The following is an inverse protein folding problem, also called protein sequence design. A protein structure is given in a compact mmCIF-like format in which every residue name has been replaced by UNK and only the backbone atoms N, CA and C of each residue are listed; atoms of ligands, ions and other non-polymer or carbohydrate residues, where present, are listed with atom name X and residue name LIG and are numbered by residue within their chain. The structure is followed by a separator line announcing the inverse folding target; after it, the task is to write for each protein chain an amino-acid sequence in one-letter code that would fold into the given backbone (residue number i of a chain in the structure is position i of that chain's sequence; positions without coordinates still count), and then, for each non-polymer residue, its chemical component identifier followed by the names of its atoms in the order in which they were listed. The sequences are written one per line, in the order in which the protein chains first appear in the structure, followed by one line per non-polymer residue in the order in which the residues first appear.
data_IF_119325286632
#
_entry.id   IF_119325286632
#
_cell.length_a   1.000
_cell.length_b   1.000
_cell.length_c   1.000
_cell.angle_alpha   90.00
_cell.angle_beta   90.00
_cell.angle_gamma   90.00
#
_symmetry.space_group_name_H-M   'P 1'
#
loop_
_entity.id
_entity.type
_entity.pdbx_description
1 polymer ?
#
# COMPACT_ATOMS: atom_id res chain seq x y z
N UNK A 1 5.03 -12.47 -5.48
CA UNK A 1 3.92 -13.36 -6.12
C UNK A 1 2.53 -12.99 -5.10
N UNK A 2 2.70 -13.00 -3.70
CA UNK A 2 1.66 -12.97 -2.94
C UNK A 2 0.81 -11.64 -3.33
N UNK A 3 1.20 -10.50 -3.21
CA UNK A 3 0.21 -9.23 -3.77
C UNK A 3 0.03 -9.64 -5.04
N UNK A 4 -0.08 -10.00 -5.80
CA UNK A 4 -0.19 -9.86 -7.65
C UNK A 4 -1.50 -11.09 -7.08
N UNK A 5 -1.84 -12.25 -6.61
CA UNK A 5 -2.91 -12.79 -5.98
C UNK A 5 -3.66 -12.30 -5.08
N UNK A 6 -3.57 -11.32 -4.56
CA UNK A 6 -4.21 -10.80 -3.51
C UNK A 6 -4.96 -9.33 -4.11
N UNK A 7 -4.25 -8.92 -5.24
CA UNK A 7 -4.80 -7.67 -6.09
C UNK A 7 -4.71 -7.98 -7.38
N UNK A 8 -5.06 -9.02 -8.28
CA UNK A 8 -4.72 -9.38 -9.50
C UNK A 8 -5.49 -7.97 -10.61
N UNK A 9 -6.30 -7.83 -10.40
CA UNK A 9 -6.72 -6.45 -11.20
C UNK A 9 -6.32 -5.41 -10.96
N UNK A 10 -5.61 -4.34 -9.83
CA UNK A 10 -4.95 -3.78 -9.89
C UNK A 10 -3.60 -3.79 -10.42
N UNK A 11 -3.08 -5.34 -10.92
CA UNK A 11 -1.71 -5.50 -11.35
C UNK A 11 -1.79 -5.42 -13.26
N UNK A 12 -3.33 -5.78 -13.20
CA UNK A 12 -3.33 -6.08 -14.67
C UNK A 12 -3.26 -4.47 -15.57
N UNK A 13 -3.92 -3.43 -14.51
CA UNK A 13 -4.63 -2.46 -15.00
C UNK A 13 -3.29 -1.61 -14.82
N UNK A 14 -2.58 -1.95 -13.92
CA UNK A 14 -1.08 -1.07 -14.05
C UNK A 14 0.16 -1.67 -15.03
N UNK A 15 0.28 -2.76 -15.27
CA UNK A 15 0.93 -3.70 -16.81
C UNK A 15 0.07 -2.90 -17.47
N UNK A 16 -1.10 -2.76 -17.92
CA UNK A 16 -1.52 -2.57 -19.26
C UNK A 16 -1.16 -0.93 -18.97
N UNK A 17 -1.34 -0.44 -18.17
CA UNK A 17 -0.93 1.24 -18.22
C UNK A 17 0.80 1.82 -18.56
N UNK A 18 1.58 0.93 -17.79
CA UNK A 18 2.63 0.69 -17.90
C UNK A 18 3.22 0.39 -19.46
N UNK A 19 2.39 -0.65 -20.22
CA UNK A 19 3.05 -0.88 -21.46
C UNK A 19 2.11 0.55 -22.60
N UNK A 20 1.44 0.58 -22.28
CA UNK A 20 1.12 2.14 -23.09
C UNK A 20 1.69 3.24 -23.09
N UNK A 21 2.54 3.44 -21.73
CA UNK A 21 2.97 4.23 -21.38
C UNK A 21 4.39 4.36 -22.04
N UNK A 22 5.23 3.13 -22.37
CA UNK A 22 6.52 2.75 -22.60
C UNK A 22 6.28 2.78 -23.98
N UNK A 23 4.95 2.71 -25.10
CA UNK A 23 5.08 2.24 -25.93
C UNK A 23 5.03 4.23 -26.79
N UNK A 24 3.98 5.01 -26.18
CA UNK A 24 3.68 6.80 -26.33
C UNK A 24 5.09 7.26 -26.29
N UNK A 25 5.87 6.64 -25.23
CA UNK A 25 7.15 7.46 -25.02
C UNK A 25 8.33 7.22 -26.11
N UNK A 26 8.58 5.87 -25.95
CA UNK A 26 9.44 5.49 -26.92
C UNK A 26 8.88 4.70 -28.61
N UNK A 27 7.93 6.09 -28.77
CA UNK A 27 7.45 5.44 -30.11
C UNK A 27 8.49 6.65 -31.37
N UNK A 28 8.59 5.99 -32.37
CA UNK A 28 10.12 6.47 -33.30
C UNK A 28 11.13 6.63 -32.70
N UNK A 29 11.41 5.76 -31.67
CA UNK A 29 12.93 5.57 -30.38
C UNK A 29 13.35 4.26 -31.83
N UNK A 30 14.33 4.45 -32.84
CA UNK A 30 14.87 3.37 -33.71
C UNK A 30 15.79 2.68 -33.04
N UNK A 31 16.54 2.87 -31.65
CA UNK A 31 17.42 2.48 -30.96
C UNK A 31 15.94 1.37 -29.98
N UNK A 32 16.95 -0.01 -30.37
CA UNK A 32 15.77 -0.94 -29.68
C UNK A 32 16.47 -1.60 -28.15
N UNK A 33 17.90 -0.92 -28.25
CA UNK A 33 18.58 -1.03 -26.72
C UNK A 33 18.67 -0.76 -25.42
N UNK A 34 18.31 1.48 -26.32
CA UNK A 34 17.73 1.98 -25.25
C UNK A 34 15.96 1.85 -25.21
N UNK A 35 15.65 1.21 -26.23
CA UNK A 35 14.27 0.81 -25.98
C UNK A 35 13.72 -0.14 -24.77
N UNK A 36 14.70 -1.44 -24.57
CA UNK A 36 14.76 -2.27 -23.84
C UNK A 36 15.19 -1.56 -22.30
N UNK A 37 16.19 -1.09 -22.50
CA UNK A 37 16.48 -0.27 -21.14
C UNK A 37 15.36 0.46 -20.31
N UNK A 38 15.21 1.43 -21.15
CA UNK A 38 13.98 2.33 -20.56
C UNK A 38 13.07 1.37 -20.01
N UNK A 39 12.05 0.30 -21.06
CA UNK A 39 11.83 -0.77 -20.31
C UNK A 39 11.27 -1.08 -19.34
N UNK A 40 12.46 -2.02 -19.16
CA UNK A 40 13.58 -2.73 -17.90
C UNK A 40 12.93 -1.45 -16.83
N UNK A 41 13.71 -0.59 -16.55
CA UNK A 41 13.53 0.41 -16.12
C UNK A 41 12.23 0.90 -15.08
N UNK A 42 11.20 1.21 -16.53
CA UNK A 42 9.88 1.58 -16.00
C UNK A 42 9.30 0.61 -15.51
N UNK A 43 9.41 -0.79 -16.17
CA UNK A 43 8.81 -2.00 -15.10
C UNK A 43 9.02 -2.01 -13.44
N UNK A 44 10.51 -2.15 -13.48
CA UNK A 44 11.12 -2.29 -12.36
C UNK A 44 10.77 -1.27 -11.18
N UNK A 45 10.50 0.04 -11.92
CA UNK A 45 10.22 0.95 -10.72
C UNK A 45 8.43 0.64 -10.73
N UNK A 46 7.89 0.54 -11.38
CA UNK A 46 6.22 0.59 -11.66
C UNK A 46 5.69 -1.07 -10.55
N UNK A 47 6.77 -1.98 -10.92
CA UNK A 47 6.90 -2.88 -9.94
C UNK A 47 7.08 -2.76 -8.16
N UNK A 48 7.91 -1.83 -8.26
CA UNK A 48 8.55 -1.50 -6.45
C UNK A 48 7.05 -0.55 -6.38
N UNK A 49 6.47 -0.13 -6.76
CA UNK A 49 5.49 0.84 -6.72
C UNK A 49 4.25 0.00 -6.04
N UNK A 50 4.11 -0.65 -6.97
CA UNK A 50 2.94 -2.11 -6.76
C UNK A 50 2.99 -2.59 -5.50
N UNK A 51 4.08 -3.25 -5.12
CA UNK A 51 4.38 -4.01 -4.18
C UNK A 51 4.63 -2.96 -2.38
N UNK A 52 5.30 -2.07 -2.86
CA UNK A 52 4.93 -0.83 -1.91
C UNK A 52 3.58 -0.99 -1.30
N UNK A 53 2.80 -0.10 -2.13
CA UNK A 53 1.44 0.14 -2.13
C UNK A 53 0.47 -1.02 -1.48
N UNK A 54 0.50 -2.65 -1.89
CA UNK A 54 0.25 -3.08 -1.68
C UNK A 54 0.43 -4.19 -0.34
N UNK A 55 2.22 -3.63 -0.04
CA UNK A 55 1.94 -4.21 1.40
C UNK A 55 1.22 -2.88 2.39
N UNK A 56 0.98 -1.54 2.14
CA UNK A 56 0.89 -0.90 3.14
C UNK A 56 -0.24 -0.96 3.31
N UNK A 57 -1.13 -1.63 2.30
CA UNK A 57 -2.63 -1.70 2.16
C UNK A 57 -2.95 -3.18 3.31
N UNK A 58 -2.01 -4.11 2.50
CA UNK A 58 -1.98 -5.38 3.54
C UNK A 58 -1.85 -4.74 5.28
N UNK A 59 -1.07 -4.20 5.65
CA UNK A 59 -0.55 -3.54 6.84
C UNK A 59 -2.00 -2.62 7.36
N UNK A 60 -2.32 -1.60 6.84
CA UNK A 60 -3.88 -1.37 6.96
C UNK A 60 -4.53 -2.44 7.54
N UNK A 61 -4.96 -3.25 6.50
CA UNK A 61 -5.91 -4.43 6.95
C UNK A 61 -5.49 -5.35 8.20
N UNK A 62 -4.55 -5.45 8.63
CA UNK A 62 -4.22 -6.10 10.04
C UNK A 62 -4.02 -5.51 11.15
N UNK A 63 -4.29 -4.03 10.53
CA UNK A 63 -4.55 -2.99 12.20
C UNK A 63 -5.41 -2.62 12.16
N UNK A 64 -6.39 -2.70 11.30
CA UNK A 64 -8.03 -2.27 11.07
C UNK A 64 -8.61 -3.69 11.58
N UNK A 65 -8.59 -4.88 11.50
CA UNK A 65 -8.82 -6.45 12.46
C UNK A 65 -8.52 -6.38 13.75
N UNK A 66 -7.22 -5.94 14.09
CA UNK A 66 -6.60 -5.91 15.15
C UNK A 66 -7.96 -4.39 16.03
N UNK A 67 -7.84 -3.36 15.61
CA UNK A 67 -8.69 -2.90 16.43
C UNK A 67 -10.25 -2.85 16.34
N UNK A 68 -10.51 -3.63 15.73
CA UNK A 68 -12.12 -3.56 15.64
C UNK A 68 -12.07 -5.14 16.53
N UNK A 69 -11.32 -5.94 16.43
CA UNK A 69 -10.88 -7.11 17.43
C UNK A 69 -11.07 -6.36 19.03
N UNK A 70 -10.62 -5.43 19.21
CA UNK A 70 -10.27 -4.74 20.19
C UNK A 70 -11.44 -4.36 21.14
N UNK A 71 -12.10 -3.83 19.86
CA UNK A 71 -13.31 -2.77 20.70
C UNK A 71 -13.26 -1.40 20.58
N UNK A 72 -11.95 -1.02 20.33
CA UNK A 72 -11.69 -0.02 20.22
C UNK A 72 -13.03 1.30 20.07
N UNK A 73 -13.10 2.40 20.47
CA UNK A 73 -13.60 3.65 19.88
C UNK A 73 -12.41 4.12 19.50
N UNK A 74 -12.77 5.75 18.51
CA UNK A 74 -11.66 5.92 17.65
C UNK A 74 -10.85 7.25 19.16
N UNK A 75 -11.78 7.43 19.58
CA UNK A 75 -11.35 8.29 20.97
C UNK A 75 -10.35 7.13 21.98
N UNK A 76 -10.63 6.46 22.33
CA UNK A 76 -9.59 4.99 22.91
C UNK A 76 -8.38 4.65 22.15
N UNK A 77 -8.72 4.76 20.78
CA UNK A 77 -7.13 4.76 20.42
C UNK A 77 -6.20 6.15 20.24
N UNK A 78 -6.72 7.16 20.19
CA UNK A 78 -5.81 7.92 20.13
C UNK A 78 -5.25 8.66 21.54
N UNK A 79 -5.83 7.92 22.67
CA UNK A 79 -5.37 7.54 23.73
C UNK A 79 -4.37 6.52 24.16
N UNK A 80 -4.64 5.19 23.12
CA UNK A 80 -3.78 4.16 23.33
C UNK A 80 -2.66 4.16 22.51
N UNK A 81 -3.01 4.94 21.41
CA UNK A 81 -2.11 5.23 20.28
C UNK A 81 -0.76 6.21 20.36
N UNK A 82 -1.66 6.92 21.09
CA UNK A 82 -0.55 8.71 21.00
C UNK A 82 -0.95 9.44 19.51
N UNK A 83 -1.50 8.78 18.61
CA UNK A 83 -2.15 9.44 17.36
C UNK A 83 -3.08 10.61 17.12
N UNK A 84 -3.16 11.42 16.55
CA UNK A 84 -4.46 12.16 16.29
C UNK A 84 -5.25 11.64 15.26
N UNK A 85 -6.44 12.79 14.93
CA UNK A 85 -7.57 12.97 13.98
C UNK A 85 -6.93 12.84 12.81
N UNK A 86 -5.92 12.93 12.38
CA UNK A 86 -5.37 13.47 11.20
C UNK A 86 -4.28 12.29 10.72
N UNK A 87 -3.78 11.72 11.68
CA UNK A 87 -2.90 10.57 11.75
C UNK A 87 -4.06 8.96 11.73
N UNK A 88 -4.93 8.97 11.98
CA UNK A 88 -6.31 7.57 11.88
C UNK A 88 -7.45 8.69 11.72
N UNK A 89 -8.02 8.17 10.75
CA UNK A 89 -9.39 8.43 9.92
C UNK A 89 -9.95 7.07 10.03
N UNK A 90 -11.34 7.09 9.88
CA UNK A 90 -11.98 6.30 9.49
C UNK A 90 -12.36 6.53 7.92
N UNK A 91 -12.54 5.17 7.39
CA UNK A 91 -13.24 5.58 5.81
C UNK A 91 -14.80 5.67 6.04
N UNK A 92 -15.46 5.92 4.79
CA UNK A 92 -16.46 5.63 4.45
C UNK A 92 -17.39 3.91 4.80
N UNK A 93 -16.65 3.29 4.83
CA UNK A 93 -16.90 2.29 5.31
C UNK A 93 -16.30 1.43 6.40
N UNK A 94 -15.97 2.56 7.18
CA UNK A 94 -16.14 2.52 8.68
C UNK A 94 -15.01 1.46 9.03
N UNK A 95 -13.98 1.62 8.51
CA UNK A 95 -13.11 1.12 8.60
C UNK A 95 -11.17 2.20 9.02
N UNK A 96 -10.94 1.61 10.14
CA UNK A 96 -9.73 2.39 10.93
C UNK A 96 -8.60 2.73 10.07
N UNK A 97 -8.53 3.87 9.36
CA UNK A 97 -7.14 3.96 8.37
C UNK A 97 -6.00 4.88 9.63
N UNK A 98 -4.44 4.34 9.33
CA UNK A 98 -3.36 5.33 9.80
C UNK A 98 -3.15 5.98 8.52
N UNK A 99 -2.72 7.13 8.78
CA UNK A 99 -2.40 7.67 7.61
C UNK A 99 -0.36 7.99 8.62
N UNK A 100 0.33 7.33 8.67
CA UNK A 100 1.18 7.29 9.42
C UNK A 100 2.54 6.23 8.51
N UNK A 101 3.98 6.62 8.82
CA UNK A 101 4.67 5.83 8.08
C UNK A 101 4.77 4.27 8.07
N UNK A 102 5.13 3.40 7.21
CA UNK A 102 5.31 2.28 6.90
C UNK A 102 5.81 1.22 8.47
N UNK A 103 7.18 2.17 8.95
CA UNK A 103 8.12 2.01 10.45
C UNK A 103 6.40 2.14 11.47
N UNK A 104 5.98 2.98 11.65
CA UNK A 104 5.30 3.07 12.80
C UNK A 104 4.23 2.03 12.47
N UNK A 105 3.72 2.05 11.58
CA UNK A 105 2.13 0.76 11.75
C UNK A 105 2.28 -0.31 12.14
N UNK A 106 4.04 -1.12 12.04
CA UNK A 106 4.38 -2.04 11.99
C UNK A 106 4.81 -2.28 13.26
N UNK A 107 5.49 -0.80 13.88
CA UNK A 107 5.28 -1.04 15.66
C UNK A 107 3.75 -0.93 16.14
N UNK A 108 3.27 0.24 15.91
CA UNK A 108 1.45 -0.01 16.33
C UNK A 108 1.27 -1.83 16.33
N UNK A 109 0.73 -2.37 15.06
CA UNK A 109 0.01 -3.72 14.98
C UNK A 109 0.87 -4.18 15.89
N UNK A 110 2.19 -4.34 16.38
CA UNK A 110 2.95 -4.75 17.60
C UNK A 110 2.38 -4.60 19.06
N UNK A 111 2.17 -3.51 19.02
CA UNK A 111 1.64 -2.95 20.54
C UNK A 111 0.08 -3.11 20.63
N UNK A 112 -0.52 -2.94 19.66
CA UNK A 112 -1.91 -3.51 19.67
C UNK A 112 -2.15 -4.64 19.80
N UNK A 113 -1.14 -5.79 19.16
CA UNK A 113 -1.12 -7.47 19.60
C UNK A 113 -0.87 -7.53 21.33
N UNK A 114 -0.20 -6.94 21.58
CA UNK A 114 0.76 -6.97 22.67
C UNK A 114 -0.42 -6.27 23.74
N UNK A 115 -1.75 -5.81 23.79
CA UNK A 115 -2.51 -5.27 24.82
C UNK A 115 -3.50 -6.38 25.20
N UNK A 116 -3.33 -7.41 24.62
CA UNK A 116 -4.30 -8.67 24.69
C UNK A 116 -3.27 -9.69 26.05
N UNK A 117 -2.19 -9.63 26.17
CA UNK A 117 -1.18 -10.69 26.71
C UNK A 117 -0.99 -9.29 27.87
#
# INVERSE_FOLDING_TARGET
MKYIKMYPKQFILLFILTSLYILLNMYGVRDWIVTIIYALFVFAYTYTMFYSSSQEEELNKLIDEEVRRLGYSREQLYQVTGYNRFEVSENSLGQTQFWITPNKKKALLKKLRSIEN
#
